data_IF_580675745022
#
_entry.id   IF_580675745022
#
_cell.length_a   1.000
_cell.length_b   1.000
_cell.length_c   1.000
_cell.angle_alpha   90.00
_cell.angle_beta   90.00
_cell.angle_gamma   90.00
#
_symmetry.space_group_name_H-M   'P 1'
#
loop_
_entity.id
_entity.type
_entity.pdbx_description
1 polymer ?
#
# COMPACT_ATOMS: atom_id res chain seq x y z
N UNK A 1 -1.54 -2.55 4.75
CA UNK A 1 0.34 -1.82 4.63
C UNK A 1 -0.10 -0.93 5.37
N UNK A 2 0.62 -0.62 5.93
CA UNK A 2 0.97 0.69 7.31
C UNK A 2 2.07 0.57 6.88
N UNK A 3 2.37 2.30 6.87
CA UNK A 3 3.32 3.20 6.92
C UNK A 3 3.64 4.18 7.77
N UNK A 4 4.83 3.98 8.85
CA UNK A 4 4.73 5.09 10.02
C UNK A 4 6.28 5.33 10.57
N UNK A 5 5.99 6.31 11.04
CA UNK A 5 7.33 7.09 11.25
C UNK A 5 7.59 5.92 13.12
N UNK A 6 8.85 5.78 13.25
CA UNK A 6 9.54 5.25 14.32
C UNK A 6 9.51 6.48 15.35
N UNK A 7 8.81 6.22 16.71
CA UNK A 7 9.77 6.84 17.97
C UNK A 7 10.90 6.91 18.04
N UNK A 8 11.67 8.25 18.65
CA UNK A 8 13.12 8.46 18.74
C UNK A 8 13.89 7.55 19.06
N UNK A 9 13.20 6.84 20.38
CA UNK A 9 14.02 5.34 21.02
C UNK A 9 14.22 3.94 20.27
N UNK A 10 13.63 4.38 18.70
CA UNK A 10 13.48 3.13 18.17
C UNK A 10 14.68 3.59 16.69
N UNK A 11 14.95 4.33 16.57
CA UNK A 11 15.49 5.22 15.46
C UNK A 11 17.14 4.65 15.44
N UNK A 12 17.34 3.86 14.44
CA UNK A 12 18.86 3.43 14.59
C UNK A 12 19.62 4.02 13.10
N UNK A 13 21.04 4.11 13.02
CA UNK A 13 22.06 4.30 12.06
C UNK A 13 22.13 2.87 11.61
N UNK A 14 22.38 2.42 10.56
CA UNK A 14 22.94 1.25 9.75
C UNK A 14 23.09 1.64 8.67
N UNK A 15 24.99 1.39 8.39
CA UNK A 15 25.69 1.46 6.96
C UNK A 15 25.43 3.11 6.60
N UNK A 16 25.32 3.98 7.79
CA UNK A 16 25.40 5.76 7.44
C UNK A 16 24.36 6.16 7.09
N UNK A 17 23.30 5.49 6.87
CA UNK A 17 21.71 5.66 6.68
C UNK A 17 20.88 5.50 7.89
N UNK A 18 20.15 7.00 8.21
CA UNK A 18 19.01 6.78 9.45
C UNK A 18 17.71 6.15 8.87
N UNK A 19 17.10 4.98 9.56
CA UNK A 19 16.66 4.14 9.35
C UNK A 19 15.40 4.89 10.71
N UNK A 20 14.53 5.73 10.39
CA UNK A 20 13.14 6.57 11.25
C UNK A 20 12.16 5.64 10.76
N UNK A 21 11.76 5.06 9.88
CA UNK A 21 10.50 4.68 9.10
C UNK A 21 10.21 3.07 9.15
N UNK A 22 8.86 2.82 9.47
CA UNK A 22 8.91 1.18 9.79
C UNK A 22 7.81 1.01 8.50
N UNK A 23 8.04 0.15 7.77
CA UNK A 23 6.63 -0.21 6.58
C UNK A 23 6.41 -1.54 7.28
N UNK A 24 5.12 -1.85 7.70
CA UNK A 24 4.16 -3.21 8.17
C UNK A 24 3.56 -4.08 7.02
N UNK A 25 4.03 -5.28 6.55
CA UNK A 25 3.61 -5.67 5.26
C UNK A 25 2.50 -6.69 6.23
N UNK A 26 1.26 -6.97 5.54
CA UNK A 26 0.51 -8.52 5.96
C UNK A 26 0.00 -8.22 7.15
N UNK A 27 -0.48 -7.29 7.92
CA UNK A 27 -0.64 -6.33 8.74
C UNK A 27 -1.60 -7.16 9.45
N UNK A 28 -2.85 -8.15 8.60
CA UNK A 28 -3.70 -9.05 9.10
C UNK A 28 -3.27 -10.45 9.54
N UNK A 29 -2.19 -10.75 8.92
CA UNK A 29 -1.33 -11.54 9.13
C UNK A 29 -0.98 -12.30 10.52
N UNK A 30 -0.83 -13.46 10.81
CA UNK A 30 -0.25 -13.56 12.35
C UNK A 30 1.11 -13.52 12.93
N UNK A 31 2.09 -13.06 11.08
CA UNK A 31 3.10 -12.80 12.20
C UNK A 31 3.53 -11.40 10.61
N UNK A 32 2.99 -10.11 10.96
CA UNK A 32 3.62 -9.66 10.39
C UNK A 32 5.07 -8.86 9.91
N UNK A 33 5.12 -8.52 8.67
CA UNK A 33 6.82 -8.75 8.19
C UNK A 33 6.83 -6.85 8.14
N UNK A 34 8.00 -6.68 9.57
CA UNK A 34 8.47 -4.92 9.89
C UNK A 34 9.50 -4.51 9.46
N UNK A 35 9.23 -3.90 8.39
CA UNK A 35 11.04 -2.94 7.63
C UNK A 35 11.29 -1.44 7.83
N UNK A 36 12.39 -1.89 8.56
CA UNK A 36 13.05 -0.26 8.91
C UNK A 36 13.51 0.07 8.04
N UNK A 37 13.16 1.01 7.23
CA UNK A 37 13.13 1.92 6.40
C UNK A 37 14.10 3.15 6.40
N UNK A 38 14.38 4.11 5.55
CA UNK A 38 15.07 5.29 5.41
C UNK A 38 14.02 6.41 5.04
N UNK A 39 13.39 6.97 5.06
CA UNK A 39 12.62 8.17 4.78
C UNK A 39 12.48 8.49 3.48
N UNK A 40 13.39 8.45 2.59
CA UNK A 40 13.04 8.04 1.21
C UNK A 40 12.79 7.57 0.25
N UNK A 41 12.94 6.06 1.00
CA UNK A 41 12.13 4.82 0.86
C UNK A 41 10.36 5.03 0.86
N UNK A 42 10.47 4.93 1.86
CA UNK A 42 9.09 5.49 2.66
C UNK A 42 8.47 6.36 2.30
N UNK A 43 8.63 7.80 1.73
CA UNK A 43 8.27 8.44 0.85
C UNK A 43 7.54 8.04 -0.43
N UNK A 44 8.82 7.06 -1.26
CA UNK A 44 8.37 6.47 -2.54
C UNK A 44 7.22 5.43 -2.52
N UNK A 45 7.74 4.47 -1.22
CA UNK A 45 6.27 3.61 -1.45
C UNK A 45 4.57 4.60 -0.98
N UNK A 46 4.58 5.54 -0.45
CA UNK A 46 3.64 6.19 -0.12
C UNK A 46 3.08 7.15 -1.71
N UNK A 47 4.13 7.48 -2.01
CA UNK A 47 3.86 8.00 -3.51
C UNK A 47 3.35 7.23 -4.97
N UNK A 48 3.86 5.63 -4.75
CA UNK A 48 3.58 4.54 -5.32
C UNK A 48 2.30 4.28 -5.05
N UNK A 49 1.65 4.06 -3.94
CA UNK A 49 0.51 3.92 -3.27
C UNK A 49 -0.40 4.42 -3.84
N UNK A 50 0.07 5.86 -3.19
CA UNK A 50 -1.12 7.15 -4.18
C UNK A 50 -1.52 6.98 -5.61
N UNK A 51 -0.49 6.43 -6.38
CA UNK A 51 -0.52 6.10 -7.60
C UNK A 51 -1.60 5.07 -8.22
N UNK A 52 -1.51 3.86 -7.45
CA UNK A 52 -2.02 2.97 -7.60
C UNK A 52 -3.57 3.20 -7.41
N UNK A 53 -4.02 3.78 -6.28
CA UNK A 53 -5.03 4.06 -5.97
C UNK A 53 -5.65 5.24 -6.92
N UNK A 54 -5.06 6.07 -7.32
CA UNK A 54 -5.52 7.03 -8.57
C UNK A 54 -5.67 6.29 -9.65
N UNK A 55 -4.99 5.16 -10.14
CA UNK A 55 -4.92 4.74 -11.78
C UNK A 55 -5.28 3.47 -11.33
N UNK A 56 -6.22 2.79 -11.85
CA UNK A 56 -6.77 1.61 -11.77
C UNK A 56 -6.03 0.77 -12.97
N UNK A 57 -5.55 1.56 -13.84
CA UNK A 57 -4.60 0.78 -15.30
C UNK A 57 -3.47 0.49 -14.58
N UNK A 58 -2.64 1.34 -13.94
CA UNK A 58 -1.43 0.89 -13.04
C UNK A 58 -1.59 -0.41 -12.04
N UNK A 59 -2.91 -0.44 -11.03
CA UNK A 59 -2.68 -1.84 -10.17
C UNK A 59 -3.05 -3.04 -11.62
N UNK A 60 -3.84 -2.96 -12.46
CA UNK A 60 -3.87 -4.36 -13.05
C UNK A 60 -2.52 -4.33 -13.96
N UNK A 61 -2.05 -3.46 -13.77
CA UNK A 61 -0.15 -3.51 -14.70
C UNK A 61 0.46 -4.65 -13.80
N UNK A 62 0.33 -3.88 -11.91
CA UNK A 62 0.94 -4.07 -11.49
C UNK A 62 1.01 -6.52 -10.76
N UNK A 63 -0.63 -6.42 -10.74
CA UNK A 63 -1.07 -7.54 -10.88
C UNK A 63 -0.50 -7.89 -11.59
N UNK A 64 -1.05 -8.32 -13.50
CA UNK A 64 -0.28 -8.85 -13.99
C UNK A 64 1.64 -9.00 -14.20
N UNK A 65 1.73 -8.20 -13.40
CA UNK A 65 3.66 -8.55 -13.17
C UNK A 65 3.84 -9.48 -12.62
N UNK A 66 3.31 -9.35 -11.10
CA UNK A 66 3.53 -10.45 -10.18
C UNK A 66 2.93 -11.37 -10.08
N UNK A 67 2.40 -11.83 -11.15
CA UNK A 67 1.49 -13.07 -11.70
C UNK A 67 2.49 -13.97 -12.80
N UNK A 68 3.45 -13.23 -13.32
CA UNK A 68 4.03 -13.31 -14.41
C UNK A 68 6.21 -13.30 -14.35
N UNK A 69 5.94 -12.71 -13.56
CA UNK A 69 7.41 -12.43 -13.04
C UNK A 69 7.79 -12.97 -11.81
N UNK A 70 9.35 -13.83 -11.96
CA UNK A 70 9.87 -14.60 -10.10
C UNK A 70 10.53 -13.51 -9.74
N UNK A 71 9.68 -13.01 -8.70
CA UNK A 71 9.78 -11.83 -7.76
C UNK A 71 10.48 -12.96 -6.54
N UNK A 72 11.65 -12.34 -5.81
CA UNK A 72 12.22 -12.68 -4.41
C UNK A 72 11.03 -12.89 -3.43
N UNK A 73 10.68 -13.52 -2.44
CA UNK A 73 9.99 -13.51 -1.63
C UNK A 73 9.71 -12.14 -0.86
N UNK A 74 10.63 -11.85 -0.76
CA UNK A 74 10.41 -10.23 -0.19
C UNK A 74 9.53 -9.02 -0.86
N UNK A 75 10.05 -9.35 -2.02
CA UNK A 75 9.65 -7.93 -3.29
C UNK A 75 7.93 -8.91 -3.19
N UNK A 76 7.75 -10.29 -3.21
CA UNK A 76 6.53 -10.40 -3.45
C UNK A 76 5.28 -10.30 -2.47
N UNK A 77 5.94 -10.13 -1.08
CA UNK A 77 5.13 -9.95 -0.26
C UNK A 77 4.45 -8.37 -0.22
N UNK A 78 5.45 -7.36 -0.59
CA UNK A 78 6.11 -6.01 -0.73
C UNK A 78 4.96 -5.91 -1.66
N UNK A 79 4.60 -6.71 -2.80
CA UNK A 79 3.88 -6.01 -3.63
C UNK A 79 1.92 -6.65 -3.66
N UNK A 80 2.34 -7.90 -3.00
CA UNK A 80 0.75 -8.38 -2.76
C UNK A 80 0.10 -7.57 -1.39
N UNK A 81 1.02 -6.81 -1.03
CA UNK A 81 0.56 -6.06 0.28
C UNK A 81 -0.04 -4.50 -0.48
N UNK A 82 0.79 -4.27 -0.96
CA UNK A 82 0.64 -2.99 -1.62
C UNK A 82 -0.85 -3.53 -2.83
N UNK A 83 -1.15 -3.87 -3.42
CA UNK A 83 -2.13 -4.42 -3.97
C UNK A 83 -3.66 -4.35 -3.73
N UNK A 84 -3.10 -5.33 -2.33
CA UNK A 84 -4.51 -5.34 -1.65
C UNK A 84 -4.45 -4.47 -0.41
N UNK A 85 -3.58 -3.26 -0.63
CA UNK A 85 -3.82 -2.15 0.52
C UNK A 85 -3.97 -0.80 -0.67
N UNK A 86 -4.33 -0.81 -2.01
CA UNK A 86 -4.72 -0.21 -3.00
C UNK A 86 -6.72 -0.61 -3.29
N UNK A 87 -6.56 -2.18 -3.39
CA UNK A 87 -7.75 -2.24 -3.64
C UNK A 87 -8.79 -1.99 -2.52
N UNK A 88 -8.40 -1.80 -1.13
CA UNK A 88 -9.28 -1.86 -0.05
C UNK A 88 -9.00 -0.05 -0.26
N UNK A 89 -8.72 0.50 -0.39
CA UNK A 89 -9.03 1.84 -0.53
C UNK A 89 -10.16 2.32 -1.61
N UNK A 90 -9.91 1.79 -3.31
CA UNK A 90 -10.67 1.49 -4.14
C UNK A 90 -12.16 1.47 -3.68
N UNK A 91 -12.11 0.21 -2.84
CA UNK A 91 -13.69 -0.34 -2.40
C UNK A 91 -14.16 0.57 -1.44
N UNK A 92 -13.41 1.34 -0.88
CA UNK A 92 -14.56 1.82 0.12
C UNK A 92 -14.48 3.83 -0.46
N UNK A 93 -14.01 4.03 -1.45
CA UNK A 93 -14.49 5.21 -2.10
C UNK A 93 -15.87 4.05 -3.21
N UNK A 94 -15.72 3.81 -3.65
CA UNK A 94 -16.79 2.98 -4.57
C UNK A 94 -18.25 3.00 -3.25
N UNK A 95 -17.89 2.51 -2.05
CA UNK A 95 -19.14 2.66 -1.25
C UNK A 95 -19.40 3.92 -0.66
N UNK A 96 -18.96 4.93 -0.96
CA UNK A 96 -19.11 6.21 -0.57
C UNK A 96 -19.73 6.92 -1.91
N UNK A 97 -19.52 6.74 -2.88
CA UNK A 97 -20.90 7.28 -3.71
C UNK A 97 -21.59 7.21 -3.39
N UNK A 98 -22.68 8.75 -3.33
CA UNK A 98 -24.12 9.36 -3.86
C UNK A 98 -24.72 8.01 -4.43
N UNK A 99 -25.81 7.67 -4.13
CA UNK A 99 -26.68 6.43 -5.36
C UNK A 99 -27.43 8.05 -5.58
N UNK A 100 -27.12 7.89 -7.05
CA UNK A 100 -28.31 8.92 -7.55
C UNK A 100 -29.60 8.84 -7.33
N UNK A 101 -30.46 9.63 -7.34
CA UNK A 101 -31.97 9.85 -6.62
C UNK A 101 -32.68 9.19 -7.91
N UNK A 102 -33.11 8.47 -7.55
CA UNK A 102 -34.28 7.45 -8.43
C UNK A 102 -35.18 8.15 -9.12
N UNK A 103 -35.48 9.12 -10.23
CA UNK A 103 -36.28 9.69 -10.88
C UNK A 103 -37.61 8.42 -10.52
N UNK A 104 -37.66 8.79 -9.78
CA UNK A 104 -39.71 8.67 -9.41
C UNK A 104 -40.62 9.38 -10.10
N UNK A 105 -40.49 8.96 -11.27
CA UNK A 105 -41.48 9.77 -12.40
C UNK A 105 -43.05 9.00 -11.83
N UNK A 106 -43.63 9.78 -10.89
CA UNK A 106 -44.93 9.84 -10.44
C UNK A 106 -45.71 10.14 -11.85
N UNK A 107 -46.96 9.90 -11.73
CA UNK A 107 -48.15 10.36 -12.89
C UNK A 107 -47.99 10.87 -14.18
#
# INVERSE_FOLDING_TARGET
>A
MRISRLPAPLVRQQGGVTKDWVVLLDEDQPRPVAWRVHARFAGYLIGRLATLIDDPSALATLENRLDGEHFTMEARTLFSDIIRTARGHASRQGATRPIPPEQNGDA
#
